data_IF_142027674266
#
_entry.id   IF_142027674266
#
_cell.length_a   1.000
_cell.length_b   1.000
_cell.length_c   1.000
_cell.angle_alpha   90.00
_cell.angle_beta   90.00
_cell.angle_gamma   90.00
#
_symmetry.space_group_name_H-M   'P 1'
#
loop_
_entity.id
_entity.type
_entity.pdbx_description
1 polymer ?
#
# COMPACT_ATOMS: atom_id res chain seq x y z
N UNK A 1 25.36 5.16 22.25
CA UNK A 1 25.67 4.44 21.28
C UNK A 1 25.59 4.97 20.44
N UNK A 2 26.72 5.22 19.39
CA UNK A 2 26.68 5.99 17.77
C UNK A 2 26.03 5.13 16.62
N UNK A 3 25.25 6.16 15.87
CA UNK A 3 24.89 5.82 14.94
C UNK A 3 25.32 6.52 13.54
N UNK A 4 25.52 5.35 13.02
CA UNK A 4 26.52 5.62 11.93
C UNK A 4 25.06 5.65 10.19
N UNK A 5 25.21 6.81 9.50
CA UNK A 5 25.03 6.95 8.47
C UNK A 5 25.69 6.56 7.15
N UNK A 6 25.07 5.99 6.12
CA UNK A 6 25.49 5.38 5.06
C UNK A 6 24.45 5.80 3.79
N UNK A 7 25.47 5.91 2.17
CA UNK A 7 24.03 6.20 1.48
C UNK A 7 23.86 5.28 1.03
N UNK A 8 23.01 4.74 0.25
CA UNK A 8 22.45 3.30 -0.27
C UNK A 8 21.82 3.96 -1.68
N UNK A 9 21.84 3.14 -3.18
CA UNK A 9 20.95 2.90 -4.33
C UNK A 9 20.23 3.80 -4.57
N UNK A 10 20.19 4.13 -5.51
CA UNK A 10 19.07 5.46 -5.78
C UNK A 10 18.28 6.35 -4.30
N UNK A 11 19.14 6.87 -4.02
CA UNK A 11 19.17 7.90 -2.82
C UNK A 11 18.63 7.20 -1.53
N UNK A 12 18.84 6.10 -1.44
CA UNK A 12 18.41 5.63 0.01
C UNK A 12 19.00 6.26 0.99
N UNK A 13 18.92 6.30 2.32
CA UNK A 13 19.64 6.84 3.32
C UNK A 13 18.84 4.82 4.28
N UNK A 14 21.11 5.27 4.84
CA UNK A 14 20.65 3.07 5.95
C UNK A 14 21.08 4.02 7.24
N UNK A 15 20.57 4.03 8.10
CA UNK A 15 21.16 4.38 9.81
C UNK A 15 21.64 3.01 10.14
N UNK A 16 22.75 2.71 11.25
CA UNK A 16 23.05 1.17 12.00
C UNK A 16 23.09 1.67 12.92
N UNK A 17 22.65 1.02 13.78
CA UNK A 17 23.29 1.27 15.75
C UNK A 17 23.26 -0.06 16.27
N UNK A 18 23.96 -0.06 17.08
CA UNK A 18 23.98 -1.21 18.37
C UNK A 18 23.17 -1.03 19.27
N UNK A 19 22.37 -1.48 19.66
CA UNK A 19 21.47 -1.27 20.53
C UNK A 19 21.14 -2.27 21.53
N UNK A 20 21.06 -2.47 23.13
CA UNK A 20 21.05 -3.56 23.85
C UNK A 20 20.46 -4.23 23.65
N UNK A 21 19.26 -4.52 22.81
CA UNK A 21 18.08 -5.60 22.15
C UNK A 21 19.08 -6.05 20.83
N UNK A 22 20.18 -6.05 20.44
CA UNK A 22 20.98 -6.20 19.15
C UNK A 22 20.98 -5.01 18.32
N UNK A 23 21.34 -5.08 17.14
CA UNK A 23 21.48 -4.14 15.90
C UNK A 23 20.50 -3.81 15.17
N UNK A 24 20.57 -2.63 15.41
CA UNK A 24 19.63 -1.65 14.50
C UNK A 24 19.96 -1.60 12.87
N UNK A 25 19.20 -1.37 12.25
CA UNK A 25 19.62 -1.33 10.89
C UNK A 25 18.00 0.05 10.49
N UNK A 26 17.79 0.88 10.08
CA UNK A 26 16.91 1.83 9.30
C UNK A 26 16.94 2.16 7.72
N UNK A 27 16.15 1.90 7.26
CA UNK A 27 16.34 2.10 5.62
C UNK A 27 15.00 3.18 5.16
N UNK A 28 15.74 4.27 4.59
CA UNK A 28 14.62 5.10 4.42
C UNK A 28 14.57 5.48 2.77
N UNK A 29 13.71 4.88 1.65
CA UNK A 29 13.84 5.18 0.74
C UNK A 29 12.76 5.89 -0.09
N UNK A 30 12.42 6.72 -1.07
CA UNK A 30 11.79 7.26 -1.58
C UNK A 30 10.19 7.09 -0.73
N UNK A 31 9.40 5.80 -1.60
CA UNK A 31 7.99 5.47 -1.07
C UNK A 31 8.27 4.61 0.69
N UNK A 32 9.68 4.44 0.98
CA UNK A 32 8.95 3.39 2.16
C UNK A 32 10.52 3.46 3.38
N UNK A 33 9.95 3.38 4.34
CA UNK A 33 10.70 3.51 5.75
C UNK A 33 10.91 1.72 6.16
N UNK A 34 12.05 1.20 6.90
CA UNK A 34 12.04 -0.30 6.75
C UNK A 34 13.16 0.02 8.31
N UNK A 35 12.80 -0.92 9.52
CA UNK A 35 13.41 -0.98 10.27
C UNK A 35 13.27 -2.29 10.85
N UNK A 36 14.99 -2.98 10.87
CA UNK A 36 14.96 -3.95 11.20
C UNK A 36 15.83 -3.75 12.68
N UNK A 37 15.71 -4.78 13.27
CA UNK A 37 15.85 -4.69 15.05
C UNK A 37 16.43 -6.64 15.01
N UNK A 38 17.36 -6.58 16.10
CA UNK A 38 18.24 -7.78 16.54
C UNK A 38 18.16 -9.18 15.56
N UNK A 39 19.04 -8.80 14.35
CA UNK A 39 19.16 -9.91 13.26
C UNK A 39 18.12 -10.05 12.37
N UNK A 40 17.19 -9.03 12.11
CA UNK A 40 15.78 -9.05 11.42
C UNK A 40 14.63 -10.06 12.12
N UNK A 41 14.87 -10.41 13.56
CA UNK A 41 13.88 -11.20 14.21
C UNK A 41 12.07 -9.92 14.81
N UNK A 42 12.76 -8.77 14.40
CA UNK A 42 11.83 -7.90 14.55
C UNK A 42 11.92 -7.02 12.98
N UNK A 43 10.80 -6.82 12.03
CA UNK A 43 11.02 -6.03 10.83
C UNK A 43 9.70 -5.33 11.02
N UNK A 44 9.96 -4.06 11.20
CA UNK A 44 9.08 -2.44 10.57
C UNK A 44 9.13 -2.12 9.69
N UNK A 45 7.41 -2.15 8.43
CA UNK A 45 7.83 -1.41 7.64
C UNK A 45 6.65 -0.13 7.13
N UNK A 46 6.66 1.00 7.50
CA UNK A 46 5.96 1.77 7.07
C UNK A 46 5.87 2.63 5.18
N UNK A 47 4.78 3.27 5.02
CA UNK A 47 4.95 4.05 3.65
C UNK A 47 5.79 5.20 3.76
N UNK A 48 5.99 6.06 2.95
CA UNK A 48 6.59 7.41 3.29
C UNK A 48 5.56 8.84 3.50
N UNK A 49 4.55 8.11 4.23
CA UNK A 49 3.61 8.63 4.69
C UNK A 49 3.53 8.43 6.36
N UNK A 50 4.49 7.37 6.56
CA UNK A 50 5.09 6.73 7.98
C UNK A 50 3.71 6.15 8.53
N UNK A 51 2.52 5.29 7.62
CA UNK A 51 1.37 4.53 7.53
C UNK A 51 2.24 3.33 7.94
N UNK A 52 2.20 2.48 9.02
CA UNK A 52 2.27 1.28 9.21
C UNK A 52 1.69 0.21 8.62
N UNK A 53 2.57 -0.82 7.85
CA UNK A 53 2.10 -1.78 6.83
C UNK A 53 2.02 -3.46 7.08
N UNK A 54 3.82 -3.42 7.48
CA UNK A 54 3.92 -4.56 7.88
C UNK A 54 4.73 -4.78 9.12
N UNK A 55 4.34 -5.33 9.99
CA UNK A 55 5.60 -6.10 11.47
C UNK A 55 5.35 -7.33 11.53
N UNK A 56 6.81 -8.10 11.31
CA UNK A 56 7.22 -9.54 11.26
C UNK A 56 7.84 -9.13 13.08
N UNK A 57 7.63 -10.07 13.84
CA UNK A 57 7.76 -10.34 15.63
C UNK A 57 7.64 -11.29 16.38
N UNK A 58 8.33 -12.17 16.54
CA UNK A 58 8.04 -13.71 17.38
C UNK A 58 7.19 -14.50 16.72
N UNK A 59 7.74 -14.64 15.21
CA UNK A 59 7.22 -15.53 14.30
C UNK A 59 6.05 -15.55 13.75
N UNK A 60 5.19 -14.12 14.06
CA UNK A 60 4.09 -13.64 13.32
C UNK A 60 4.02 -12.43 12.84
N UNK A 61 3.72 -12.21 11.48
CA UNK A 61 3.24 -11.25 10.57
C UNK A 61 1.78 -10.65 10.80
N UNK A 62 2.36 -9.43 10.78
CA UNK A 62 0.47 -8.53 10.81
C UNK A 62 1.37 -7.64 9.54
N UNK A 63 0.21 -7.89 8.66
CA UNK A 63 -0.23 -6.70 7.64
C UNK A 63 -1.55 -5.90 8.16
N UNK A 64 -0.95 -4.66 8.06
CA UNK A 64 -1.91 -3.32 7.92
C UNK A 64 -2.63 -2.85 6.52
N UNK A 65 -3.55 -3.34 6.01
CA UNK A 65 -4.58 -2.79 4.63
C UNK A 65 -4.61 -1.12 4.97
N UNK A 66 -5.25 -0.40 4.23
CA UNK A 66 -5.19 1.03 4.08
C UNK A 66 -6.76 1.34 4.63
N UNK A 67 -7.77 0.25 4.34
CA UNK A 67 -8.87 0.32 5.17
C UNK A 67 -8.62 0.26 6.23
N UNK A 68 -7.95 0.15 7.19
CA UNK A 68 -7.72 -0.42 8.43
C UNK A 68 -7.53 -1.72 8.86
N UNK A 69 -8.04 -2.75 7.91
CA UNK A 69 -7.63 -4.19 8.81
C UNK A 69 -6.80 -4.59 8.84
N UNK A 70 -6.41 -5.77 9.73
CA UNK A 70 -5.47 -6.21 9.82
C UNK A 70 -5.53 -7.81 9.48
N UNK A 71 -3.86 -8.38 8.86
CA UNK A 71 -4.24 -9.77 8.50
C UNK A 71 -3.04 -10.17 9.48
N UNK A 72 -3.51 -10.97 10.22
CA UNK A 72 -2.18 -12.15 11.21
C UNK A 72 -2.02 -13.09 10.74
N UNK A 73 -0.99 -13.80 10.17
CA UNK A 73 0.04 -14.61 9.91
C UNK A 73 0.85 -15.02 10.61
N UNK A 74 0.70 -16.52 11.42
CA UNK A 74 1.57 -17.07 12.61
C UNK A 74 1.67 -18.37 11.74
N UNK A 75 3.35 -18.52 12.41
CA UNK A 75 3.99 -20.33 12.43
C UNK A 75 3.90 -20.55 13.62
N UNK A 76 2.40 -21.94 13.97
CA UNK A 76 2.91 -22.73 14.96
C UNK A 76 4.46 -23.37 15.26
N UNK A 77 4.03 -24.53 16.25
CA UNK A 77 5.23 -25.07 16.50
C UNK A 77 5.07 -26.50 15.58
N UNK A 78 4.29 -26.90 15.20
CA UNK A 78 3.69 -27.31 13.79
C UNK A 78 3.66 -26.58 12.60
N UNK A 79 3.62 -27.78 11.54
CA UNK A 79 3.90 -26.92 10.13
C UNK A 79 1.83 -26.66 10.27
N UNK A 80 1.62 -26.01 11.21
CA UNK A 80 -0.06 -25.08 10.97
C UNK A 80 0.28 -23.66 11.26
N UNK A 81 -0.39 -23.46 9.68
CA UNK A 81 -0.37 -21.67 10.01
C UNK A 81 -1.93 -20.92 10.21
N UNK A 82 -1.71 -20.14 11.40
CA UNK A 82 -3.04 -19.47 11.30
C UNK A 82 -3.20 -17.95 10.62
N UNK A 83 -4.35 -18.09 9.93
CA UNK A 83 -4.65 -16.95 9.39
C UNK A 83 -5.78 -16.13 9.97
N UNK A 84 -5.59 -14.96 10.39
CA UNK A 84 -6.55 -13.81 11.37
C UNK A 84 -7.16 -12.70 10.30
N UNK A 85 -7.97 -12.18 10.53
CA UNK A 85 -8.44 -10.67 10.05
C UNK A 85 -8.93 -10.46 11.31
N UNK A 86 -7.78 -8.75 11.78
CA UNK A 86 -8.47 -8.40 13.14
C UNK A 86 -9.02 -7.20 12.70
N UNK A 87 -9.77 -5.98 13.50
CA UNK A 87 -10.18 -4.89 13.07
C UNK A 87 -8.95 -4.11 14.38
N UNK A 88 -8.44 -3.38 13.67
CA UNK A 88 -8.13 -2.28 14.96
C UNK A 88 -7.11 -2.40 15.41
N UNK A 89 -7.05 -2.22 16.94
CA UNK A 89 -5.56 -1.50 17.30
C UNK A 89 -4.30 -2.84 17.58
N UNK A 90 -4.82 -3.48 17.80
CA UNK A 90 -3.92 -4.77 18.10
C UNK A 90 -2.25 -4.66 17.26
N UNK A 91 -2.36 -4.31 16.01
CA UNK A 91 -1.67 -4.40 14.78
C UNK A 91 -0.85 -3.04 15.86
N UNK A 92 -1.17 -1.50 16.14
CA UNK A 92 -0.93 -0.51 16.64
C UNK A 92 0.02 -0.98 18.14
N UNK A 93 -0.87 -1.84 18.59
CA UNK A 93 -0.20 -2.39 19.80
C UNK A 93 1.07 -2.64 20.29
N UNK A 94 1.11 -3.92 18.83
CA UNK A 94 2.55 -4.73 19.02
C UNK A 94 3.40 -3.92 18.32
N UNK A 95 2.77 -2.62 17.40
CA UNK A 95 3.39 -2.16 16.95
C UNK A 95 4.55 -1.12 17.42
N UNK A 96 3.68 -0.21 18.78
CA UNK A 96 4.68 0.39 19.62
C UNK A 96 5.45 -0.35 20.47
N UNK A 97 5.10 -1.85 20.72
CA UNK A 97 6.06 -2.50 21.19
C UNK A 97 7.25 -3.05 20.87
N UNK A 98 7.37 -2.99 19.75
CA UNK A 98 8.48 -3.18 18.94
C UNK A 98 9.07 -1.90 18.60
N UNK A 99 8.77 -0.85 18.60
CA UNK A 99 9.48 0.70 18.42
C UNK A 99 10.03 1.10 20.09
N UNK A 100 9.32 0.66 20.88
CA UNK A 100 9.59 1.48 22.05
C UNK A 100 11.05 1.74 22.83
N UNK A 101 11.25 2.41 23.29
CA UNK A 101 12.78 2.50 23.51
C UNK A 101 13.59 2.89 22.07
N UNK A 102 13.20 3.37 20.98
CA UNK A 102 14.12 3.50 20.04
C UNK A 102 14.21 5.13 19.77
N UNK A 103 13.43 6.09 20.72
CA UNK A 103 13.57 7.11 20.62
C UNK A 103 14.75 7.82 20.87
N UNK A 104 15.21 7.33 21.81
CA UNK A 104 16.62 8.21 21.54
C UNK A 104 17.52 7.65 20.77
N UNK A 105 18.08 6.64 20.23
CA UNK A 105 18.27 6.40 19.55
C UNK A 105 18.71 6.98 17.81
N UNK A 106 17.14 6.59 17.25
CA UNK A 106 16.97 7.53 16.11
C UNK A 106 16.27 8.81 16.47
N UNK A 107 16.84 9.38 17.34
CA UNK A 107 16.31 10.69 17.84
C UNK A 107 18.16 11.42 17.70
N UNK A 108 19.06 10.70 17.41
CA UNK A 108 20.67 10.75 17.16
C UNK A 108 20.26 11.36 15.82
N UNK A 109 19.47 10.92 15.08
CA UNK A 109 19.51 11.49 12.91
C UNK A 109 19.94 13.01 12.84
N UNK A 110 21.06 13.40 12.90
CA UNK A 110 21.18 14.56 12.56
C UNK A 110 19.98 15.15 10.79
N UNK A 111 19.97 14.69 10.26
CA UNK A 111 19.45 15.26 8.85
C UNK A 111 17.56 15.20 9.57
N UNK A 112 16.97 16.43 9.53
CA UNK A 112 16.12 17.18 9.97
C UNK A 112 14.72 16.12 9.02
N UNK A 113 14.98 16.09 8.11
CA UNK A 113 13.67 15.54 7.08
C UNK A 113 13.66 13.87 7.37
N UNK A 114 14.78 13.11 7.78
CA UNK A 114 14.70 11.84 7.91
C UNK A 114 14.43 11.74 9.38
N UNK A 115 14.45 12.57 10.21
CA UNK A 115 13.78 12.95 11.52
C UNK A 115 12.50 12.71 11.45
N UNK A 116 12.16 13.53 10.60
CA UNK A 116 10.42 14.05 10.36
C UNK A 116 9.65 13.03 9.96
N UNK A 117 10.55 12.46 9.14
CA UNK A 117 9.72 10.97 8.13
C UNK A 117 9.65 10.06 9.31
N UNK A 118 10.43 10.04 10.71
CA UNK A 118 10.60 8.64 11.31
C UNK A 118 10.09 9.03 12.37
N UNK A 119 9.35 10.37 12.84
CA UNK A 119 8.12 10.56 13.99
C UNK A 119 7.02 9.74 13.93
N UNK A 120 6.22 9.83 12.46
CA UNK A 120 5.13 9.04 12.16
C UNK A 120 4.96 7.51 12.79
N UNK A 121 6.37 7.10 12.13
CA UNK A 121 6.52 5.89 12.11
C UNK A 121 6.95 5.22 13.64
N UNK A 122 7.39 5.99 14.60
CA UNK A 122 7.55 5.07 15.99
C UNK A 122 6.54 5.98 16.84
N UNK A 123 5.72 6.84 16.45
CA UNK A 123 4.43 7.43 16.49
C UNK A 123 3.17 7.29 16.26
N UNK A 124 2.62 6.39 15.57
CA UNK A 124 1.01 6.26 14.86
C UNK A 124 0.38 6.81 15.41
N UNK A 125 -0.26 8.11 14.53
CA UNK A 125 -1.51 8.65 15.00
C UNK A 125 -2.67 7.75 14.73
N UNK A 126 -3.07 7.23 15.77
CA UNK A 126 -4.68 6.28 15.49
C UNK A 126 -5.52 7.51 15.21
N UNK A 127 -5.97 8.43 15.22
CA UNK A 127 -7.31 8.96 14.65
C UNK A 127 -6.78 9.43 13.19
N UNK A 128 -5.51 9.88 13.03
CA UNK A 128 -5.03 9.91 11.70
C UNK A 128 -4.93 8.81 10.53
N UNK A 129 -4.65 8.10 11.11
CA UNK A 129 -4.65 6.36 10.50
C UNK A 129 -6.14 5.99 10.37
N UNK A 130 -7.53 6.07 11.32
CA UNK A 130 -8.60 5.91 11.99
C UNK A 130 -9.46 6.79 10.19
N UNK A 131 -9.13 8.25 10.36
CA UNK A 131 -9.31 9.29 9.03
C UNK A 131 -9.28 8.72 8.11
N UNK A 132 -7.63 8.49 7.94
CA UNK A 132 -7.35 7.47 6.53
C UNK A 132 -8.17 6.40 6.01
N UNK A 133 -8.17 5.44 6.97
CA UNK A 133 -9.41 4.34 6.63
C UNK A 133 -10.51 4.76 6.02
N UNK A 134 -11.21 5.71 6.43
CA UNK A 134 -12.33 5.94 6.24
C UNK A 134 -12.16 6.95 4.58
N UNK A 135 -11.47 7.69 4.77
CA UNK A 135 -11.21 8.27 3.09
C UNK A 135 -10.77 7.29 2.55
N UNK A 136 -9.78 6.17 2.39
CA UNK A 136 -9.52 5.23 1.55
C UNK A 136 -11.19 4.37 1.48
N UNK A 137 -11.45 4.02 1.99
CA UNK A 137 -13.07 3.70 2.13
C UNK A 137 -14.20 4.07 1.19
N UNK A 138 -14.01 5.72 1.55
CA UNK A 138 -15.12 6.91 0.57
C UNK A 138 -14.41 6.54 -0.62
N UNK A 139 -12.84 6.10 -1.14
CA UNK A 139 -11.83 6.75 -2.36
C UNK A 139 -12.94 5.44 -3.58
N UNK A 140 -12.84 4.02 -2.66
CA UNK A 140 -12.45 3.04 -3.73
C UNK A 140 -14.18 2.53 -3.59
N UNK A 141 -15.68 2.30 -4.58
CA UNK A 141 -16.66 1.49 -4.53
C UNK A 141 -16.11 0.37 -4.53
N UNK A 142 -15.19 -0.72 -3.50
CA UNK A 142 -14.90 -1.70 -3.25
C UNK A 142 -13.57 -2.24 -4.36
N UNK A 143 -12.56 -2.46 -4.18
CA UNK A 143 -11.44 -2.58 -4.88
C UNK A 143 -11.34 -4.18 -5.16
N UNK A 144 -11.41 -4.46 -6.28
CA UNK A 144 -11.50 -5.86 -7.18
C UNK A 144 -10.24 -6.73 -6.86
N UNK A 145 -10.16 -7.29 -7.66
CA UNK A 145 -9.20 -8.58 -7.78
C UNK A 145 -8.12 -7.77 -8.04
N UNK A 146 -6.53 -8.28 -7.52
CA UNK A 146 -5.79 -7.50 -8.37
C UNK A 146 -4.36 -8.97 -8.62
N UNK A 147 -4.13 -8.79 -9.98
CA UNK A 147 -3.06 -10.37 -10.02
C UNK A 147 -1.77 -9.47 -9.34
N UNK A 148 -0.68 -10.31 -8.91
CA UNK A 148 -0.12 -10.67 -8.37
C UNK A 148 1.22 -9.82 -8.35
N UNK A 149 1.29 -9.08 -10.02
CA UNK A 149 2.03 -8.60 -10.62
C UNK A 149 2.17 -6.79 -10.43
N UNK A 150 0.35 -6.81 -9.98
CA UNK A 150 0.13 -5.30 -9.94
C UNK A 150 -0.02 -4.56 -8.49
N UNK A 151 0.25 -5.43 -7.13
CA UNK A 151 0.08 -5.43 -6.03
C UNK A 151 0.76 -4.01 -5.62
N UNK A 152 1.62 -3.80 -5.85
CA UNK A 152 2.22 -2.09 -5.92
C UNK A 152 2.17 -1.12 -7.17
N UNK A 153 0.51 -1.80 -7.79
CA UNK A 153 0.11 -0.63 -9.10
C UNK A 153 -0.44 0.67 -8.26
N UNK A 154 -0.66 1.75 -8.40
CA UNK A 154 -1.69 2.97 -7.85
C UNK A 154 -3.12 2.27 -8.75
N UNK A 155 -3.99 1.86 -8.05
CA UNK A 155 -5.59 1.44 -8.67
C UNK A 155 -6.36 2.46 -8.78
N UNK A 156 -6.64 2.96 -9.90
CA UNK A 156 -7.91 3.67 -10.55
C UNK A 156 -8.88 2.99 -11.00
N UNK A 157 -10.16 3.41 -10.45
CA UNK A 157 -11.50 2.39 -11.09
C UNK A 157 -12.06 3.24 -12.36
N UNK A 158 -11.67 2.59 -13.30
CA UNK A 158 -12.76 3.30 -14.77
C UNK A 158 -13.86 3.08 -14.88
N UNK A 159 -13.87 1.65 -14.35
CA UNK A 159 -15.34 1.04 -14.38
C UNK A 159 -15.88 0.23 -13.17
N UNK A 160 -16.72 0.37 -12.70
CA UNK A 160 -17.25 -0.83 -11.24
C UNK A 160 -18.19 -1.49 -11.87
N UNK A 161 -17.90 -2.61 -11.43
CA UNK A 161 -18.29 -3.95 -11.31
C UNK A 161 -17.93 -4.83 -12.75
N UNK A 162 -18.61 -5.87 -12.95
CA UNK A 162 -18.08 -6.55 -14.08
C UNK A 162 -19.04 -6.37 -15.61
N UNK A 163 -18.65 -6.46 -16.64
CA UNK A 163 -19.60 -6.40 -18.02
C UNK A 163 -20.50 -7.59 -18.27
N UNK A 164 -19.39 -9.18 -17.81
CA UNK A 164 -20.18 -10.28 -18.20
C UNK A 164 -20.99 -10.98 -16.74
N UNK A 165 -21.22 -10.36 -16.13
CA UNK A 165 -21.45 -10.59 -14.65
C UNK A 165 -22.34 -12.01 -14.46
N UNK A 166 -22.20 -12.60 -14.88
CA UNK A 166 -22.81 -14.16 -15.18
C UNK A 166 -21.88 -15.52 -14.75
N UNK A 167 -20.91 -15.33 -14.11
CA UNK A 167 -19.78 -16.69 -13.56
C UNK A 167 -20.87 -17.10 -12.64
N UNK A 168 -21.02 -18.25 -12.28
CA UNK A 168 -21.37 -19.34 -11.50
C UNK A 168 -20.64 -19.15 -10.10
N UNK A 169 -19.43 -18.94 -10.30
CA UNK A 169 -18.19 -19.15 -9.00
C UNK A 169 -18.20 -17.29 -8.49
N UNK A 170 -18.66 -16.12 -9.25
CA UNK A 170 -17.74 -14.94 -8.63
C UNK A 170 -18.95 -14.76 -7.77
N UNK A 171 -18.14 -14.24 -6.63
CA UNK A 171 -19.15 -13.82 -5.50
C UNK A 171 -18.68 -12.09 -5.66
N UNK A 172 -18.34 -11.53 -5.92
CA UNK A 172 -17.05 -10.43 -6.14
C UNK A 172 -18.04 -9.31 -6.87
N UNK A 173 -18.23 -9.91 -8.00
CA UNK A 173 -18.60 -8.64 -8.52
C UNK A 173 -20.86 -9.05 -8.77
N UNK A 174 -20.98 -9.64 -8.49
CA UNK A 174 -22.58 -10.25 -8.54
C UNK A 174 -23.56 -8.83 -8.34
N UNK A 175 -23.23 -8.55 -7.10
CA UNK A 175 -24.18 -7.35 -6.63
C UNK A 175 -24.00 -5.98 -7.22
N UNK A 176 -22.66 -5.75 -8.12
CA UNK A 176 -22.60 -4.70 -8.38
C UNK A 176 -22.60 -4.42 -9.89
N UNK A 177 -23.65 -3.04 -10.49
CA UNK A 177 -23.99 -2.53 -11.52
C UNK A 177 -22.75 -2.27 -12.05
N UNK A 178 -22.81 -2.70 -13.56
CA UNK A 178 -21.97 -2.51 -14.47
C UNK A 178 -22.06 -0.97 -14.91
N UNK A 179 -21.14 -0.26 -15.01
CA UNK A 179 -20.87 0.90 -15.54
C UNK A 179 -19.60 1.76 -15.69
N UNK A 180 -19.45 2.60 -16.62
CA UNK A 180 -18.24 3.14 -16.95
C UNK A 180 -18.25 4.61 -16.50
N UNK A 181 -17.43 4.80 -15.73
CA UNK A 181 -16.80 6.50 -15.00
C UNK A 181 -17.05 7.22 -16.26
N UNK A 182 -17.35 8.57 -15.83
CA UNK A 182 -16.78 9.45 -17.22
C UNK A 182 -15.89 10.10 -16.95
N UNK A 183 -15.22 10.79 -17.67
CA UNK A 183 -13.90 11.16 -17.95
C UNK A 183 -13.51 11.86 -16.86
N UNK A 184 -14.62 13.11 -16.53
CA UNK A 184 -14.34 13.84 -15.22
C UNK A 184 -14.03 12.84 -13.91
N UNK A 185 -14.98 12.33 -14.13
CA UNK A 185 -15.01 11.17 -12.48
C UNK A 185 -13.61 10.42 -12.61
N UNK A 186 -13.26 10.23 -13.41
CA UNK A 186 -12.26 9.16 -13.29
C UNK A 186 -11.03 10.11 -12.77
N UNK A 187 -10.96 11.53 -13.69
CA UNK A 187 -10.08 12.47 -13.35
C UNK A 187 -9.70 12.85 -12.08
N UNK A 188 -11.17 12.48 -11.39
CA UNK A 188 -11.08 13.12 -10.13
C UNK A 188 -10.95 12.24 -9.05
N UNK A 189 -11.29 11.08 -9.29
CA UNK A 189 -10.82 9.89 -8.44
C UNK A 189 -9.57 9.61 -8.59
N UNK A 190 -8.72 9.87 -9.66
CA UNK A 190 -7.31 9.22 -10.32
C UNK A 190 -6.66 10.62 -9.03
N UNK A 191 -7.02 11.55 -9.28
CA UNK A 191 -6.38 12.61 -8.44
C UNK A 191 -6.52 12.60 -6.75
N UNK A 192 -7.62 12.03 -6.75
CA UNK A 192 -7.95 11.93 -5.16
C UNK A 192 -7.19 10.39 -4.55
N UNK A 193 -6.37 9.78 -5.19
CA UNK A 193 -5.95 8.07 -5.38
C UNK A 193 -4.09 8.84 -5.08
N UNK A 194 -4.22 9.80 -6.14
CA UNK A 194 -2.81 10.36 -5.58
C UNK A 194 -2.34 11.13 -4.70
N UNK A 195 -3.37 11.86 -4.12
CA UNK A 195 -3.67 12.83 -3.22
C UNK A 195 -3.45 12.00 -1.59
N UNK A 196 -4.27 10.58 -1.70
CA UNK A 196 -4.12 9.75 -0.79
C UNK A 196 -2.94 9.35 -0.36
N UNK A 197 -2.21 8.89 -1.74
CA UNK A 197 -0.79 7.76 -1.42
C UNK A 197 0.28 8.81 -0.93
N UNK A 198 -0.27 10.47 -1.34
CA UNK A 198 0.84 11.11 -1.14
C UNK A 198 2.28 10.72 -1.83
N UNK A 199 3.44 10.88 -0.71
CA UNK A 199 4.39 10.35 -0.90
C UNK A 199 5.00 8.52 -1.65
N UNK A 200 3.94 8.42 -0.42
CA UNK A 200 3.76 6.90 -0.99
C UNK A 200 3.84 6.52 -2.79
N UNK A 201 3.28 7.34 -3.46
CA UNK A 201 3.30 7.58 -4.50
C UNK A 201 4.78 6.89 -5.01
N UNK A 202 5.65 7.37 -4.99
CA UNK A 202 7.24 6.87 -5.11
C UNK A 202 7.07 5.46 -5.00
N UNK A 203 6.15 4.42 -4.33
CA UNK A 203 6.59 3.09 -4.14
C UNK A 203 5.72 2.88 -5.07
N UNK A 204 5.26 2.95 -6.01
CA UNK A 204 4.04 2.81 -7.21
C UNK A 204 5.20 2.65 -8.18
N UNK A 205 4.80 1.37 -9.50
CA UNK A 205 5.34 0.83 -10.37
C UNK A 205 4.69 1.43 -11.43
N UNK A 206 3.47 1.26 -10.89
CA UNK A 206 2.42 1.50 -12.52
C UNK A 206 1.13 2.01 -12.07
N UNK A 207 0.03 2.47 -12.84
CA UNK A 207 -1.31 2.52 -12.42
C UNK A 207 -2.36 1.76 -12.63
N UNK A 208 -2.88 1.00 -12.37
CA UNK A 208 -3.76 -0.31 -12.87
C UNK A 208 -5.31 0.05 -12.76
N UNK A 209 -5.96 -0.05 -13.79
CA UNK A 209 -7.07 -0.06 -14.65
C UNK A 209 -8.21 -1.28 -13.59
N UNK A 210 -8.61 -1.15 -12.54
CA UNK A 210 -9.31 -1.68 -12.02
C UNK A 210 -10.91 -1.10 -12.84
N UNK A 211 -12.11 -1.66 -12.74
CA UNK A 211 -12.62 -3.13 -11.96
C UNK A 211 -12.43 -4.46 -12.56
N UNK A 212 -13.33 -5.16 -13.42
CA UNK A 212 -13.26 -6.82 -13.38
C UNK A 212 -12.35 -6.61 -15.17
N UNK A 213 -12.89 -5.53 -15.89
CA UNK A 213 -12.64 -4.94 -17.19
C UNK A 213 -12.69 -3.94 -17.83
N UNK A 214 -11.55 -3.36 -17.39
CA UNK A 214 -11.75 -1.80 -17.66
C UNK A 214 -11.70 -1.60 -19.53
N UNK A 215 -10.91 -2.59 -20.54
CA UNK A 215 -10.71 -2.71 -21.14
C UNK A 215 -12.13 -2.50 -22.38
N UNK A 216 -13.06 -3.13 -21.65
CA UNK A 216 -14.60 -2.94 -22.68
C UNK A 216 -15.37 -1.84 -22.43
N UNK A 217 -14.29 -0.32 -22.18
CA UNK A 217 -14.83 0.88 -22.34
C UNK A 217 -14.58 0.94 -23.75
N UNK A 218 -15.45 1.60 -24.13
CA UNK A 218 -14.91 2.36 -25.87
C UNK A 218 -13.56 3.30 -25.88
N UNK A 219 -13.30 2.92 -27.17
CA UNK A 219 -11.49 3.20 -27.57
C UNK A 219 -10.98 4.79 -27.17
N UNK A 220 -12.17 6.00 -27.38
CA UNK A 220 -12.47 7.05 -27.31
C UNK A 220 -12.20 7.35 -25.90
N UNK A 221 -13.00 6.36 -24.81
CA UNK A 221 -12.80 6.84 -23.24
C UNK A 221 -11.63 6.29 -22.83
N UNK A 222 -10.98 4.87 -23.37
CA UNK A 222 -9.61 4.32 -23.00
C UNK A 222 -8.54 5.51 -23.03
N UNK A 223 -8.27 5.93 -24.48
CA UNK A 223 -6.98 6.74 -24.91
C UNK A 223 -7.45 8.19 -23.92
N UNK A 224 -8.78 8.68 -23.88
CA UNK A 224 -8.81 9.82 -22.33
C UNK A 224 -8.03 9.47 -21.32
N UNK A 225 -8.52 7.99 -20.84
CA UNK A 225 -8.40 7.69 -20.00
C UNK A 225 -6.42 7.44 -19.38
N UNK A 226 -5.72 6.73 -20.19
CA UNK A 226 -4.77 6.56 -20.63
C UNK A 226 -3.64 8.31 -20.62
N UNK A 227 -4.13 8.73 -21.25
CA UNK A 227 -3.56 9.98 -21.34
C UNK A 227 -4.00 10.81 -19.86
N UNK A 228 -5.44 11.02 -19.33
CA UNK A 228 -5.36 11.49 -17.88
C UNK A 228 -4.14 10.12 -16.67
N UNK A 229 -4.06 9.01 -16.65
CA UNK A 229 -3.47 8.55 -16.08
C UNK A 229 -1.79 8.99 -16.37
N UNK A 230 -1.43 9.02 -17.21
CA UNK A 230 -0.01 9.19 -17.63
C UNK A 230 0.19 10.65 -17.07
N UNK A 231 -0.58 11.62 -17.00
CA UNK A 231 -0.45 12.66 -16.76
C UNK A 231 -0.40 13.15 -15.10
N UNK A 232 -1.52 12.55 -14.67
CA UNK A 232 -1.41 12.30 -13.42
C UNK A 232 -0.47 11.39 -12.37
N UNK A 233 -0.20 10.48 -12.90
CA UNK A 233 0.73 9.81 -12.50
C UNK A 233 2.39 9.65 -13.19
N UNK A 234 2.41 10.40 -13.33
CA UNK A 234 3.59 10.92 -13.87
C UNK A 234 4.47 9.69 -15.01
N UNK A 235 3.73 9.41 -16.08
CA UNK A 235 4.04 8.86 -17.25
C UNK A 235 4.17 7.36 -17.02
N UNK A 236 3.65 6.60 -15.65
CA UNK A 236 4.04 4.95 -15.31
C UNK A 236 3.04 4.60 -16.25
N UNK A 237 3.43 3.13 -16.41
CA UNK A 237 2.89 1.96 -17.23
C UNK A 237 1.59 2.60 -16.76
N UNK A 238 0.26 1.82 -17.56
CA UNK A 238 -0.80 1.83 -17.35
C UNK A 238 -0.95 -0.03 -17.67
N UNK A 239 -1.64 -0.53 -16.45
CA UNK A 239 -1.85 -1.84 -16.78
C UNK A 239 -3.36 -2.08 -16.43
N UNK A 240 -3.81 -3.39 -17.25
CA UNK A 240 -5.32 -3.83 -16.69
C UNK A 240 -5.75 -4.98 -17.40
N UNK A 241 -6.43 -5.55 -16.39
CA UNK A 241 -7.07 -7.08 -17.11
C UNK A 241 -7.50 -7.34 -18.46
N UNK A 242 -7.40 -7.90 -19.38
CA UNK A 242 -7.99 -8.31 -20.11
C UNK A 242 -8.69 -9.83 -20.48
N UNK A 243 -10.00 -9.19 -20.69
CA UNK A 243 -10.69 -10.22 -20.96
C UNK A 243 -11.01 -11.23 -22.50
N UNK A 244 -11.06 -12.57 -22.39
CA UNK A 244 -11.09 -13.40 -23.74
C UNK A 244 -13.12 -12.68 -24.57
N UNK A 245 -13.64 -12.45 -23.86
CA UNK A 245 -14.82 -11.24 -24.47
C UNK A 245 -14.53 -9.58 -24.82
N UNK A 246 -13.65 -9.20 -24.61
CA UNK A 246 -13.70 -7.78 -24.50
C UNK A 246 -13.51 -7.39 -26.60
N UNK A 247 -13.05 -8.25 -27.27
CA UNK A 247 -13.16 -7.90 -28.60
C UNK A 247 -13.74 -8.78 -29.47
N UNK A 248 -14.70 -9.62 -29.24
CA UNK A 248 -15.68 -10.35 -30.59
C UNK A 248 -16.32 -8.88 -31.21
N UNK A 249 -15.74 -8.54 -32.57
CA UNK A 249 -16.66 -7.72 -33.18
C UNK A 249 -16.78 -6.31 -33.47
N UNK A 250 -15.70 -5.22 -33.80
CA UNK A 250 -15.98 -4.21 -33.86
C UNK A 250 -14.63 -3.93 -35.76
N UNK A 251 -15.41 -4.57 -36.35
CA UNK A 251 -14.87 -3.91 -37.76
C UNK A 251 -15.75 -2.80 -37.78
#
# INVERSE_FOLDING_TARGET
MALTATRGPRSTRIYRSNTPAGPLQLTLRKGSQNLMLDHGRVVLTADAEGRPFTLWRAQTLWRRGYDGRCQVISRGDEWQRRRAVLAGDEFLVEWRRAVSGLGDTLGAIEDTDDRARLASMLEPDELRLAAEAQRYRGLYRGLGILPPDAYLAAVVQLVEGCPYNRCTFCTFYRHRRYRIRRIDELERHARAVKAFLGRALEMRRSVFLADADALSAPDAVLLATLDRCRRIFDERPVDAFASSFTRKGRT
#
